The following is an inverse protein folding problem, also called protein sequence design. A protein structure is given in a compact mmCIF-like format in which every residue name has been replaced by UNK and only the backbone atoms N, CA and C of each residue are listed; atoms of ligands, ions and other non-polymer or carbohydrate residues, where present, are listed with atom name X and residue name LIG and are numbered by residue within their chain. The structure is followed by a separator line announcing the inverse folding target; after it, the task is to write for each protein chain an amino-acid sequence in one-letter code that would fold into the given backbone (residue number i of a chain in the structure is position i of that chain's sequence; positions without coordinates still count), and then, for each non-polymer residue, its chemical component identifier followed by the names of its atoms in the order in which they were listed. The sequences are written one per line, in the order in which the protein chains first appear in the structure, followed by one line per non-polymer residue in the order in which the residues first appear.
data_IF_511465322267
#
_entry.id   IF_511465322267
#
_cell.length_a   1.000
_cell.length_b   1.000
_cell.length_c   1.000
_cell.angle_alpha   90.00
_cell.angle_beta   90.00
_cell.angle_gamma   90.00
#
_symmetry.space_group_name_H-M   'P 1'
#
loop_
_entity.id
_entity.type
_entity.pdbx_description
1 polymer ?
#
# COMPACT_ATOMS: atom_id res chain seq x y z
N UNK A 1 84.63 -41.76 29.90
CA UNK A 1 84.46 -40.61 28.82
C UNK A 1 82.52 -40.75 28.38
N UNK A 2 81.59 -40.12 29.45
CA UNK A 2 80.61 -40.57 28.78
C UNK A 2 80.43 -39.03 28.09
N UNK A 3 79.62 -39.60 26.88
CA UNK A 3 78.96 -37.77 26.43
C UNK A 3 77.31 -37.67 26.43
N UNK A 4 76.82 -37.27 27.15
CA UNK A 4 75.45 -36.84 27.47
C UNK A 4 74.61 -36.59 26.48
N UNK A 5 73.45 -36.99 26.31
CA UNK A 5 72.37 -36.81 25.40
C UNK A 5 71.29 -35.91 25.51
N UNK A 6 71.65 -34.52 25.07
CA UNK A 6 70.87 -33.76 25.24
C UNK A 6 69.44 -33.71 25.12
N UNK A 7 68.15 -33.49 25.76
CA UNK A 7 66.67 -33.56 24.95
C UNK A 7 66.46 -32.22 24.24
N UNK A 8 66.03 -32.86 22.92
CA UNK A 8 65.35 -31.45 22.28
C UNK A 8 64.14 -30.99 22.57
N UNK A 9 64.17 -29.71 23.00
CA UNK A 9 63.06 -29.01 23.26
C UNK A 9 62.05 -28.21 22.23
N UNK A 10 61.28 -29.49 21.91
CA UNK A 10 61.03 -28.95 20.38
C UNK A 10 59.48 -29.31 20.41
N UNK A 11 58.59 -29.16 21.33
CA UNK A 11 56.91 -30.13 21.76
C UNK A 11 55.89 -29.02 21.96
N UNK A 12 56.44 -27.81 22.52
CA UNK A 12 55.94 -26.67 23.38
C UNK A 12 55.05 -25.61 22.55
N UNK A 13 55.83 -25.15 21.08
CA UNK A 13 55.63 -24.68 20.74
C UNK A 13 54.66 -24.92 19.13
N UNK A 14 53.90 -25.90 18.89
CA UNK A 14 53.64 -26.77 17.81
C UNK A 14 52.02 -25.97 18.52
N UNK A 15 51.64 -26.10 19.63
CA UNK A 15 50.33 -26.02 19.78
C UNK A 15 49.60 -24.56 20.38
N UNK A 16 50.33 -23.45 20.32
CA UNK A 16 50.06 -22.13 20.69
C UNK A 16 49.55 -21.80 19.17
N UNK A 17 50.74 -22.25 18.15
CA UNK A 17 50.29 -21.80 16.60
C UNK A 17 49.09 -22.36 16.25
N UNK A 18 48.66 -23.48 16.27
CA UNK A 18 47.73 -23.94 16.05
C UNK A 18 46.44 -23.57 16.51
N UNK A 19 46.29 -23.20 17.85
CA UNK A 19 45.22 -22.46 18.70
C UNK A 19 45.03 -21.09 17.53
N UNK A 20 46.00 -20.27 17.49
CA UNK A 20 45.43 -19.29 16.55
C UNK A 20 45.35 -19.35 15.44
N UNK A 21 45.07 -20.43 14.95
CA UNK A 21 44.90 -20.43 13.13
C UNK A 21 43.33 -21.06 13.47
N UNK A 22 43.04 -22.21 14.32
CA UNK A 22 41.88 -22.79 14.68
C UNK A 22 41.13 -21.71 15.15
N UNK A 23 40.89 -20.63 15.63
CA UNK A 23 40.06 -20.41 16.49
C UNK A 23 39.47 -19.18 15.60
N UNK A 24 39.95 -18.59 14.40
CA UNK A 24 39.39 -17.40 13.57
C UNK A 24 38.66 -18.58 12.14
N UNK A 25 38.93 -19.84 12.11
CA UNK A 25 38.10 -20.78 11.47
C UNK A 25 36.90 -20.94 11.82
N UNK A 26 36.93 -21.86 13.42
CA UNK A 26 35.72 -21.72 14.35
C UNK A 26 34.99 -20.57 14.27
N UNK A 27 34.95 -19.89 14.27
CA UNK A 27 34.64 -18.60 14.51
C UNK A 27 34.01 -18.13 12.92
N UNK A 28 34.93 -18.01 11.98
CA UNK A 28 34.35 -18.19 10.08
C UNK A 28 33.30 -19.49 9.99
N UNK A 29 33.66 -20.14 10.43
CA UNK A 29 33.07 -21.64 10.36
C UNK A 29 31.26 -21.64 11.44
N UNK A 30 31.05 -21.15 12.32
CA UNK A 30 30.26 -20.45 13.28
C UNK A 30 29.38 -19.19 12.58
N UNK A 31 29.99 -18.36 12.23
CA UNK A 31 29.47 -17.13 11.34
C UNK A 31 28.93 -17.84 9.98
N UNK A 32 29.41 -18.54 9.32
CA UNK A 32 28.44 -18.95 8.02
C UNK A 32 27.86 -19.77 8.34
N UNK A 33 27.37 -20.69 9.45
CA UNK A 33 26.56 -21.61 9.98
C UNK A 33 25.43 -20.59 10.48
N UNK A 34 25.37 -19.35 10.91
CA UNK A 34 24.42 -18.62 11.59
C UNK A 34 24.10 -18.17 10.28
N UNK A 35 25.21 -17.59 9.39
CA UNK A 35 24.47 -16.64 8.13
C UNK A 35 24.01 -17.71 7.26
N UNK A 36 24.22 -18.87 7.21
CA UNK A 36 23.01 -19.56 6.19
C UNK A 36 21.54 -20.49 6.88
N UNK A 37 21.63 -20.22 8.33
CA UNK A 37 20.35 -20.84 9.08
C UNK A 37 19.53 -19.27 8.76
N UNK A 38 20.33 -18.10 8.78
CA UNK A 38 19.71 -17.03 8.44
C UNK A 38 18.50 -16.85 7.31
N UNK A 39 19.71 -17.14 6.14
CA UNK A 39 19.27 -16.94 4.87
C UNK A 39 18.18 -17.97 4.57
N UNK A 40 18.43 -19.18 5.33
CA UNK A 40 17.66 -20.56 5.00
C UNK A 40 16.27 -20.32 5.88
N UNK A 41 15.88 -19.60 6.77
CA UNK A 41 14.80 -19.39 7.24
C UNK A 41 14.02 -17.99 6.87
N UNK A 42 14.52 -17.12 6.19
CA UNK A 42 14.18 -15.80 5.40
C UNK A 42 13.80 -16.73 4.06
N UNK A 43 14.13 -17.32 3.62
CA UNK A 43 14.50 -18.20 1.92
C UNK A 43 12.81 -18.55 2.11
N UNK A 44 12.36 -19.76 3.51
CA UNK A 44 11.43 -21.04 3.41
C UNK A 44 10.68 -20.08 4.16
N UNK A 45 10.92 -18.57 5.14
CA UNK A 45 9.48 -17.98 5.41
C UNK A 45 8.82 -16.83 3.54
N UNK A 46 9.98 -16.34 3.04
CA UNK A 46 9.37 -15.80 1.87
C UNK A 46 8.78 -16.87 0.94
N UNK A 47 8.72 -17.88 0.86
CA UNK A 47 8.32 -19.18 -0.18
C UNK A 47 6.36 -19.25 0.30
N UNK A 48 6.13 -19.46 1.60
CA UNK A 48 4.94 -19.07 1.95
C UNK A 48 4.51 -17.58 2.13
N UNK A 49 4.83 -16.86 2.13
CA UNK A 49 4.16 -15.14 2.39
C UNK A 49 3.04 -14.70 0.80
N UNK A 50 3.38 -15.66 -0.30
CA UNK A 50 2.79 -15.49 -1.55
C UNK A 50 1.25 -15.75 -1.26
N UNK A 51 0.61 -16.92 -0.49
CA UNK A 51 -0.60 -17.24 -0.41
C UNK A 51 -1.42 -16.45 0.95
N UNK A 52 -0.91 -15.75 1.73
CA UNK A 52 -1.70 -15.37 3.03
C UNK A 52 -2.38 -13.99 2.84
N UNK A 53 -3.47 -14.31 3.87
CA UNK A 53 -4.03 -12.71 4.37
C UNK A 53 -2.98 -11.74 4.92
N UNK A 54 -3.24 -10.67 3.89
CA UNK A 54 -2.31 -9.26 4.24
C UNK A 54 -2.70 -9.16 6.17
N UNK A 55 -3.56 -9.61 6.48
CA UNK A 55 -3.32 -9.34 8.09
C UNK A 55 -2.34 -10.79 8.78
N UNK A 56 -2.35 -12.01 8.29
CA UNK A 56 -1.45 -12.56 8.78
C UNK A 56 0.04 -12.53 8.22
N UNK A 57 0.26 -11.65 7.00
CA UNK A 57 1.58 -11.05 6.66
C UNK A 57 1.96 -10.12 7.35
N UNK A 58 1.46 -9.79 8.01
CA UNK A 58 1.87 -8.44 9.13
C UNK A 58 2.55 -8.93 10.32
N UNK A 59 1.74 -10.18 10.87
CA UNK A 59 2.09 -10.91 11.99
C UNK A 59 3.20 -11.56 11.78
N UNK A 60 3.26 -12.53 11.12
CA UNK A 60 4.73 -12.81 10.49
C UNK A 60 5.77 -12.17 10.42
N UNK A 61 5.68 -10.69 9.69
CA UNK A 61 6.72 -9.76 9.87
C UNK A 61 6.97 -9.14 10.69
N UNK A 62 5.83 -8.89 11.53
CA UNK A 62 6.35 -8.69 13.42
C UNK A 62 7.28 -9.63 14.05
N UNK A 63 6.78 -10.84 14.12
CA UNK A 63 7.08 -12.35 14.48
C UNK A 63 8.76 -12.85 13.45
N UNK A 64 8.89 -12.01 12.88
CA UNK A 64 10.01 -12.16 12.20
C UNK A 64 11.30 -11.74 13.30
N UNK A 65 10.96 -11.11 13.78
CA UNK A 65 11.80 -10.08 14.55
C UNK A 65 12.23 -11.07 15.98
N UNK A 66 11.16 -11.55 16.38
CA UNK A 66 11.34 -12.84 17.23
C UNK A 66 12.23 -14.29 17.20
N UNK A 67 12.26 -14.55 15.51
CA UNK A 67 12.73 -15.47 15.60
C UNK A 67 14.05 -16.10 15.83
N UNK A 68 14.93 -15.01 16.30
CA UNK A 68 16.03 -15.57 16.93
C UNK A 68 16.01 -16.39 18.37
N UNK A 69 14.79 -15.75 19.45
CA UNK A 69 14.62 -16.39 20.67
C UNK A 69 13.43 -17.29 20.52
N UNK A 70 12.78 -17.76 19.76
CA UNK A 70 11.94 -18.82 19.45
C UNK A 70 12.04 -19.93 18.20
N UNK A 71 11.85 -21.48 19.10
CA UNK A 71 12.00 -22.35 18.54
C UNK A 71 10.83 -22.23 16.87
N UNK A 72 11.02 -22.66 15.83
CA UNK A 72 10.27 -22.31 14.47
C UNK A 72 8.65 -22.69 15.13
N UNK A 73 8.58 -24.06 15.62
CA UNK A 73 7.19 -24.27 16.04
C UNK A 73 6.33 -23.77 17.52
N UNK A 74 6.93 -23.00 17.86
CA UNK A 74 6.75 -22.41 19.00
C UNK A 74 5.97 -20.79 18.58
N UNK A 75 7.17 -20.46 17.23
CA UNK A 75 6.87 -18.93 16.75
C UNK A 75 4.99 -19.20 16.04
N UNK A 76 4.93 -20.28 15.34
CA UNK A 76 4.03 -21.07 14.78
C UNK A 76 2.73 -20.77 15.54
N UNK A 77 2.98 -21.79 16.16
CA UNK A 77 1.58 -21.89 17.59
C UNK A 77 1.27 -19.61 18.12
N UNK A 78 2.55 -19.65 18.32
CA UNK A 78 2.32 -17.93 18.73
C UNK A 78 1.26 -17.32 17.71
N UNK A 79 2.08 -17.14 16.26
CA UNK A 79 1.31 -16.72 14.99
C UNK A 79 -0.23 -17.25 14.96
N UNK A 80 -0.74 -18.40 15.05
CA UNK A 80 -1.38 -18.80 14.85
C UNK A 80 -2.85 -18.44 16.19
N UNK A 81 -2.09 -18.55 17.39
CA UNK A 81 -3.43 -17.81 18.36
C UNK A 81 -3.47 -16.49 18.47
N UNK A 82 -2.20 -15.55 17.85
CA UNK A 82 -2.59 -13.91 17.34
C UNK A 82 -3.89 -13.55 16.45
N UNK A 83 -3.76 -15.38 15.34
CA UNK A 83 -4.75 -14.71 14.53
C UNK A 83 -6.62 -15.15 14.95
N UNK A 84 -6.32 -16.52 15.90
CA UNK A 84 -7.34 -16.72 16.53
C UNK A 84 -7.44 -15.97 17.58
N UNK A 85 -7.33 -14.75 18.18
CA UNK A 85 -7.62 -14.32 19.23
C UNK A 85 -8.33 -12.85 18.24
N UNK A 86 -7.26 -12.97 17.33
CA UNK A 86 -8.28 -11.53 16.27
C UNK A 86 -9.63 -11.89 15.82
N UNK A 87 -9.83 -13.23 15.54
CA UNK A 87 -10.90 -13.49 14.76
C UNK A 87 -12.13 -13.69 15.83
N UNK A 88 -11.46 -13.97 16.87
CA UNK A 88 -12.38 -14.68 17.73
C UNK A 88 -13.34 -13.10 18.65
N UNK A 89 -12.71 -11.95 18.61
CA UNK A 89 -12.23 -10.54 18.98
C UNK A 89 -13.30 -10.04 18.16
N UNK A 90 -13.48 -10.35 16.66
CA UNK A 90 -14.17 -10.23 15.99
C UNK A 90 -15.55 -10.53 15.65
N UNK A 91 -15.83 -12.07 16.19
CA UNK A 91 -16.91 -12.60 16.30
C UNK A 91 -17.72 -12.48 17.20
N UNK A 92 -17.45 -11.66 18.62
CA UNK A 92 -17.41 -11.11 19.73
C UNK A 92 -18.05 -9.94 19.59
N UNK A 93 -17.56 -9.20 18.84
CA UNK A 93 -17.93 -7.77 18.32
C UNK A 93 -19.23 -7.75 18.05
N UNK A 94 -19.36 -9.03 16.60
CA UNK A 94 -20.28 -8.93 15.74
C UNK A 94 -21.67 -9.51 16.53
N UNK A 95 -21.49 -10.16 17.28
CA UNK A 95 -22.30 -10.98 18.55
C UNK A 95 -22.96 -9.79 19.45
N UNK A 96 -22.25 -9.05 20.09
CA UNK A 96 -22.67 -8.04 20.93
C UNK A 96 -23.90 -7.10 20.00
N UNK A 97 -22.75 -6.44 18.53
CA UNK A 97 -23.70 -5.76 17.94
C UNK A 97 -25.15 -6.49 17.63
N UNK A 98 -25.83 -7.99 17.64
CA UNK A 98 -26.62 -8.76 17.20
C UNK A 98 -27.49 -8.53 18.48
N UNK A 99 -26.76 -8.70 19.72
CA UNK A 99 -27.26 -8.39 21.02
C UNK A 99 -28.26 -7.47 20.86
N UNK A 100 -27.50 -6.00 20.98
CA UNK A 100 -27.78 -4.80 20.85
C UNK A 100 -29.19 -4.32 19.97
N UNK A 101 -29.01 -4.79 18.88
CA UNK A 101 -29.66 -5.02 17.45
C UNK A 101 -31.37 -5.88 18.14
N UNK A 102 -31.44 -6.74 19.36
CA UNK A 102 -32.70 -7.49 19.43
C UNK A 102 -32.62 -8.74 19.08
N UNK A 103 -31.58 -8.71 18.02
CA UNK A 103 -31.26 -10.46 17.36
C UNK A 103 -30.50 -11.90 18.42
N UNK A 104 -31.54 -12.84 18.43
CA UNK A 104 -31.70 -13.68 19.42
C UNK A 104 -30.57 -14.97 19.27
N UNK A 105 -30.56 -15.00 17.98
CA UNK A 105 -30.16 -16.02 16.99
C UNK A 105 -29.20 -15.99 16.05
N UNK A 106 -27.84 -16.78 16.10
CA UNK A 106 -27.46 -16.95 15.08
C UNK A 106 -27.62 -16.91 13.51
N UNK A 107 -28.50 -17.80 12.94
CA UNK A 107 -29.15 -17.51 12.25
C UNK A 107 -29.95 -16.29 11.82
N UNK A 108 -30.41 -15.72 12.86
CA UNK A 108 -30.86 -14.34 12.75
C UNK A 108 -29.71 -13.26 12.43
N UNK A 109 -28.91 -13.23 13.12
CA UNK A 109 -27.58 -12.76 13.10
C UNK A 109 -27.08 -12.84 11.51
N UNK A 110 -27.13 -13.91 10.63
CA UNK A 110 -26.39 -14.31 9.48
C UNK A 110 -27.62 -14.02 8.33
N UNK A 111 -28.53 -13.76 8.56
CA UNK A 111 -29.77 -13.25 7.88
C UNK A 111 -29.35 -11.44 7.67
N UNK A 112 -29.11 -11.22 9.06
CA UNK A 112 -28.77 -9.49 9.15
C UNK A 112 -27.50 -9.19 8.41
N UNK A 113 -26.54 -9.30 8.39
CA UNK A 113 -25.71 -9.30 7.85
C UNK A 113 -25.86 -9.61 6.48
N UNK A 114 -26.36 -10.33 5.68
CA UNK A 114 -26.57 -10.92 4.45
C UNK A 114 -27.56 -9.32 3.39
N UNK A 115 -28.50 -9.07 4.66
CA UNK A 115 -29.47 -8.21 4.19
C UNK A 115 -28.98 -6.48 4.40
N UNK A 116 -27.83 -6.35 5.25
CA UNK A 116 -26.71 -4.89 5.84
C UNK A 116 -26.18 -5.29 4.16
N UNK A 117 -25.40 -6.23 3.83
CA UNK A 117 -24.43 -6.46 2.64
C UNK A 117 -25.31 -5.91 1.38
N UNK A 118 -26.29 -6.52 1.19
CA UNK A 118 -27.62 -6.17 -0.12
C UNK A 118 -27.67 -4.78 0.00
N UNK A 119 -28.15 -4.29 1.48
CA UNK A 119 -28.42 -2.45 1.30
C UNK A 119 -26.72 -1.73 0.95
N UNK A 120 -25.68 -2.16 1.82
CA UNK A 120 -24.27 -1.62 1.46
C UNK A 120 -23.98 -1.67 -0.09
N UNK A 121 -24.29 -2.62 -0.88
CA UNK A 121 -23.74 -3.15 -2.41
C UNK A 121 -24.79 -1.91 -3.11
N UNK A 122 -26.35 -1.95 -2.75
CA UNK A 122 -27.22 -0.63 -4.03
C UNK A 122 -26.48 0.51 -3.40
N UNK A 123 -26.16 0.92 -2.32
CA UNK A 123 -25.44 2.17 -1.88
C UNK A 123 -24.51 2.84 -2.27
N UNK A 124 -23.51 1.58 -2.70
CA UNK A 124 -22.29 1.83 -3.09
C UNK A 124 -22.77 2.40 -4.64
N UNK A 125 -23.39 1.16 -5.59
CA UNK A 125 -23.76 1.37 -6.51
C UNK A 125 -24.62 2.96 -6.76
N UNK A 126 -25.37 3.22 -6.09
CA UNK A 126 -25.58 4.65 -5.73
C UNK A 126 -24.84 5.89 -5.78
N UNK A 127 -24.15 5.95 -4.92
CA UNK A 127 -22.88 6.75 -4.67
C UNK A 127 -21.91 6.57 -5.68
N UNK A 128 -21.51 5.59 -6.30
CA UNK A 128 -21.03 5.63 -7.65
C UNK A 128 -21.19 6.03 -8.89
N UNK A 129 -23.01 5.86 -8.98
CA UNK A 129 -23.77 6.65 -10.09
C UNK A 129 -23.90 8.18 -9.51
N UNK A 130 -24.45 8.51 -8.58
CA UNK A 130 -23.98 9.98 -8.24
C UNK A 130 -22.58 10.76 -8.16
N UNK A 131 -21.40 10.33 -8.32
CA UNK A 131 -20.22 11.06 -8.51
C UNK A 131 -20.17 10.76 -9.95
N UNK A 132 -20.72 9.97 -10.82
CA UNK A 132 -20.19 9.92 -12.09
C UNK A 132 -21.39 11.64 -12.72
N UNK A 133 -22.34 11.37 -12.03
CA UNK A 133 -23.15 12.51 -12.31
C UNK A 133 -23.02 13.83 -12.20
N UNK A 134 -22.36 13.80 -11.14
CA UNK A 134 -21.43 15.00 -10.84
C UNK A 134 -19.99 15.30 -11.80
N UNK A 135 -19.37 14.36 -11.95
CA UNK A 135 -18.66 14.62 -12.58
C UNK A 135 -18.65 14.94 -13.97
N UNK A 136 -19.89 14.49 -14.94
CA UNK A 136 -20.15 15.05 -15.94
C UNK A 136 -20.98 16.30 -15.84
N UNK A 137 -21.51 16.52 -15.45
CA UNK A 137 -22.06 18.39 -14.60
C UNK A 137 -21.46 18.93 -14.83
N UNK A 138 -19.86 18.66 -13.96
CA UNK A 138 -19.20 19.54 -13.72
C UNK A 138 -18.20 19.98 -15.00
N UNK A 139 -18.05 18.59 -15.91
CA UNK A 139 -17.49 18.67 -17.29
C UNK A 139 -18.17 19.68 -17.84
N UNK A 140 -19.41 19.66 -18.40
CA UNK A 140 -20.87 20.02 -18.85
C UNK A 140 -20.47 21.56 -18.84
N UNK A 141 -21.14 22.25 -17.34
CA UNK A 141 -20.11 23.45 -17.16
C UNK A 141 -19.18 24.18 -17.58
N UNK A 142 -18.04 23.43 -17.65
CA UNK A 142 -16.68 23.75 -17.99
C UNK A 142 -16.63 24.03 -19.72
N UNK A 143 -17.76 23.14 -20.30
CA UNK A 143 -17.46 23.35 -21.68
C UNK A 143 -18.45 24.49 -22.43
N UNK A 144 -19.89 24.71 -21.05
CA UNK A 144 -20.22 25.75 -21.76
C UNK A 144 -19.51 27.35 -21.11
N UNK A 145 -18.83 26.80 -19.98
CA UNK A 145 -18.05 28.82 -19.87
C UNK A 145 -17.01 28.72 -21.54
N UNK A 146 -16.60 27.64 -21.69
CA UNK A 146 -15.63 27.91 -23.18
C UNK A 146 -16.47 28.12 -23.90
N UNK A 147 -17.11 27.77 -24.19
CA UNK A 147 -18.55 27.81 -25.84
C UNK A 147 -19.03 29.24 -25.41
N UNK A 148 -19.08 29.60 -24.17
CA UNK A 148 -19.49 31.25 -23.72
C UNK A 148 -18.45 32.24 -23.94
N UNK A 149 -17.59 31.93 -23.77
CA UNK A 149 -15.66 32.40 -24.47
C UNK A 149 -15.61 32.45 -25.75
N UNK A 150 -16.41 31.24 -26.59
CA UNK A 150 -15.88 31.50 -27.94
C UNK A 150 -16.91 32.19 -28.88
N UNK A 151 -18.13 32.59 -28.37
CA UNK A 151 -19.40 32.97 -28.72
C UNK A 151 -18.97 34.73 -28.88
N UNK A 152 -18.29 34.68 -27.10
CA UNK A 152 -17.63 36.64 -26.68
C UNK A 152 -17.09 37.05 -28.24
N UNK A 153 -16.06 36.50 -28.37
CA UNK A 153 -14.81 36.56 -29.59
C UNK A 153 -15.32 36.50 -31.08
N UNK A 154 -16.28 36.15 -31.42
CA UNK A 154 -17.15 35.79 -32.56
C UNK A 154 -17.97 37.02 -32.64
N UNK A 155 -18.35 37.53 -31.21
CA UNK A 155 -19.11 38.98 -31.61
C UNK A 155 -18.07 40.43 -32.08
N UNK A 156 -17.33 40.35 -31.29
CA UNK A 156 -15.87 41.45 -31.20
C UNK A 156 -15.33 41.42 -32.96
N UNK A 157 -15.39 40.47 -33.59
CA UNK A 157 -15.19 40.30 -35.15
C UNK A 157 -15.96 41.14 -35.93
N UNK A 158 -17.33 40.85 -35.49
CA UNK A 158 -18.67 41.71 -36.30
C UNK A 158 -19.09 42.96 -35.98
N UNK A 159 -18.63 43.21 -34.51
CA UNK A 159 -18.88 44.48 -33.75
C UNK A 159 -17.47 45.66 -34.34
N UNK A 160 -16.47 45.10 -34.45
CA UNK A 160 -15.04 46.28 -34.74
C UNK A 160 -15.25 47.19 -36.14
N UNK A 161 -16.49 47.05 -36.96
CA UNK A 161 -16.61 47.89 -38.12
C UNK A 161 -17.35 48.96 -37.94
N UNK A 162 -17.55 49.85 -37.03
CA UNK A 162 -17.89 51.08 -36.97
C UNK A 162 -17.60 51.83 -35.47
N UNK A 163 -16.25 52.62 -36.01
CA UNK A 163 -15.90 53.74 -35.01
C UNK A 163 -15.92 54.94 -35.92
N UNK A 164 -16.91 55.90 -35.67
CA UNK A 164 -16.80 57.27 -36.02
C UNK A 164 -15.53 57.91 -35.86
N UNK A 165 -14.75 58.19 -36.38
CA UNK A 165 -13.76 59.21 -36.88
C UNK A 165 -14.25 60.27 -37.36
N UNK A 166 -14.13 61.68 -36.58
CA UNK A 166 -14.66 62.60 -37.25
C UNK A 166 -13.55 63.90 -37.39
N UNK A 167 -13.14 63.63 -38.95
CA UNK A 167 -12.39 64.14 -39.87
C UNK A 167 -13.30 65.50 -39.98
N UNK A 168 -12.59 66.77 -40.63
CA UNK A 168 -13.01 67.46 -40.81
C UNK A 168 -13.62 67.37 -42.46
N UNK A 169 -15.15 67.71 -42.80
CA UNK A 169 -15.21 68.01 -44.52
C UNK A 169 -14.78 69.05 -45.21
N UNK A 170 -14.49 68.71 -46.82
CA UNK A 170 -13.92 69.47 -47.55
C UNK A 170 -15.11 68.88 -48.60
N UNK A 171 -16.60 68.94 -48.93
CA UNK A 171 -16.79 69.01 -50.57
C UNK A 171 -17.16 67.56 -51.11
N UNK A 172 -18.15 67.28 -51.51
CA UNK A 172 -19.16 66.25 -52.62
C UNK A 172 -19.27 64.93 -51.27
N UNK A 173 -20.52 64.62 -51.17
CA UNK A 173 -20.92 63.01 -50.83
C UNK A 173 -21.82 63.07 -51.77
N UNK A 174 -21.89 61.84 -52.31
CA UNK A 174 -23.28 60.98 -52.73
C UNK A 174 -24.33 60.53 -51.87
N UNK A 175 -25.27 60.08 -51.83
CA UNK A 175 -26.33 60.18 -50.28
C UNK A 175 -26.24 58.42 -50.34
N UNK A 176 -26.00 57.77 -48.98
CA UNK A 176 -26.12 56.66 -48.32
C UNK A 176 -27.60 55.95 -49.17
N UNK A 177 -27.63 54.71 -49.42
CA UNK A 177 -28.64 53.62 -50.06
C UNK A 177 -29.27 52.87 -49.08
N UNK A 178 -30.46 53.33 -48.50
CA UNK A 178 -31.15 52.74 -47.70
C UNK A 178 -31.96 51.97 -48.45
N UNK A 179 -32.22 50.52 -48.33
CA UNK A 179 -33.03 49.69 -48.68
C UNK A 179 -33.78 49.27 -47.82
N UNK A 180 -35.45 48.84 -48.11
CA UNK A 180 -36.66 48.87 -47.07
C UNK A 180 -36.13 47.57 -47.13
#
# INVERSE_FOLDING_TARGET
METVFAPSTNIKNRSKHHYYIIMPLVEALLMLTKKQHITFINCYIIGRERLLSNEEQSVRVLMRRFARFLDAETTEKLIQSFLNEKRLIKRIKCLQTYHCLGIKTLAGGELYERLREKREKTRERMKASLDLIIKNNKSIASTEQQNATISCTNTELQGQQAMCSTGKTKYSLTPLNITY
#
